data_IF_591162002040
#
_entry.id   IF_591162002040
#
_cell.length_a   1.000
_cell.length_b   1.000
_cell.length_c   1.000
_cell.angle_alpha   90.00
_cell.angle_beta   90.00
_cell.angle_gamma   90.00
#
_symmetry.space_group_name_H-M   'P 1'
#
loop_
_entity.id
_entity.type
_entity.pdbx_description
1 polymer ?
#
# COMPACT_ATOMS: atom_id res chain seq x y z
N UNK A 1 4.40 -3.34 -17.48
CA UNK A 1 4.79 -1.58 -17.48
C UNK A 1 3.77 -1.74 -16.12
N UNK A 2 4.83 -0.62 -15.25
CA UNK A 2 4.48 -0.70 -13.38
C UNK A 2 4.04 0.51 -12.93
N UNK A 3 2.67 0.47 -12.55
CA UNK A 3 2.32 2.13 -11.60
C UNK A 3 3.43 2.38 -10.66
N UNK A 4 3.91 3.29 -11.11
CA UNK A 4 4.62 4.17 -10.00
C UNK A 4 3.80 5.42 -9.02
N UNK A 5 4.30 5.57 -7.45
CA UNK A 5 3.86 6.80 -6.96
C UNK A 5 5.11 7.53 -6.67
N UNK A 6 4.43 8.76 -7.45
CA UNK A 6 6.04 9.67 -7.11
C UNK A 6 7.34 9.08 -8.14
N UNK A 7 6.97 8.52 -9.09
CA UNK A 7 7.82 7.82 -9.71
C UNK A 7 8.69 6.63 -8.94
N UNK A 8 8.27 6.22 -8.06
CA UNK A 8 8.84 5.05 -6.93
C UNK A 8 7.68 3.77 -7.19
N UNK A 9 8.80 2.52 -7.11
CA UNK A 9 8.18 1.25 -7.14
C UNK A 9 8.82 0.65 -6.06
N UNK A 10 8.59 -0.08 -4.82
CA UNK A 10 7.09 0.29 -4.34
C UNK A 10 6.75 1.72 -3.81
N UNK A 11 5.46 1.66 -3.59
CA UNK A 11 5.05 3.32 -3.50
C UNK A 11 6.15 3.98 -2.29
N UNK A 12 6.01 5.42 -1.84
CA UNK A 12 6.68 5.80 -0.43
C UNK A 12 5.67 4.86 0.97
N UNK A 13 7.28 4.85 1.61
CA UNK A 13 6.68 4.44 3.27
C UNK A 13 5.88 5.53 3.92
N UNK A 14 4.75 5.35 4.12
CA UNK A 14 3.88 6.53 4.85
C UNK A 14 3.86 5.91 6.59
N UNK A 15 4.57 7.24 7.25
CA UNK A 15 4.87 6.35 8.64
C UNK A 15 3.70 7.97 9.48
N UNK A 16 3.28 7.32 10.60
CA UNK A 16 2.58 8.11 11.23
C UNK A 16 2.15 7.45 12.70
N UNK A 17 1.72 8.20 13.81
CA UNK A 17 1.38 7.69 14.93
C UNK A 17 -0.53 7.59 15.25
N UNK A 18 -1.09 6.86 15.73
CA UNK A 18 -2.00 6.38 16.66
C UNK A 18 -2.54 7.94 16.51
N UNK A 19 -4.39 7.93 16.35
CA UNK A 19 -4.71 9.07 16.57
C UNK A 19 -4.43 10.48 15.87
N UNK A 20 -3.17 10.28 14.74
CA UNK A 20 -3.66 11.85 13.90
C UNK A 20 -4.41 11.90 13.00
N UNK A 21 -4.28 12.49 12.40
CA UNK A 21 -4.82 12.86 10.93
C UNK A 21 -3.75 12.33 9.84
N UNK A 22 -4.35 11.33 8.71
CA UNK A 22 -3.80 11.75 7.53
C UNK A 22 -4.61 12.67 6.80
N UNK A 23 -3.83 13.83 5.81
CA UNK A 23 -4.28 14.63 5.10
C UNK A 23 -3.28 13.84 3.91
N UNK A 24 -3.67 13.39 2.72
CA UNK A 24 -3.00 12.79 1.38
C UNK A 24 -3.67 13.43 0.22
N UNK A 25 -3.08 14.46 -0.65
CA UNK A 25 -3.59 15.31 -1.81
C UNK A 25 -3.22 14.08 -3.16
N UNK A 26 -4.27 13.23 -3.53
CA UNK A 26 -3.43 12.07 -4.62
C UNK A 26 -4.19 12.66 -6.19
N UNK A 27 -3.25 12.60 -6.82
CA UNK A 27 -3.33 13.40 -8.25
C UNK A 27 -3.15 12.29 -9.34
N UNK A 28 -4.04 12.30 -9.89
CA UNK A 28 -4.12 10.37 -10.87
C UNK A 28 -3.60 11.05 -12.53
N UNK A 29 -2.43 10.49 -12.47
CA UNK A 29 -1.75 10.97 -13.60
C UNK A 29 -1.59 9.50 -14.50
N UNK A 30 -2.32 8.77 -14.44
CA UNK A 30 -3.44 7.40 -15.47
C UNK A 30 -4.08 8.03 -16.20
N UNK A 31 -4.41 7.45 -17.64
CA UNK A 31 -4.79 7.59 -18.77
C UNK A 31 -6.59 6.47 -18.17
N UNK A 32 -6.57 5.83 -16.88
CA UNK A 32 -7.95 5.65 -16.40
C UNK A 32 -8.30 5.93 -15.20
N UNK A 33 -9.40 6.08 -14.66
CA UNK A 33 -9.56 6.52 -12.90
C UNK A 33 -9.02 5.71 -12.72
N UNK A 34 -8.90 5.97 -10.93
CA UNK A 34 -7.76 5.35 -10.02
C UNK A 34 -8.75 5.47 -8.89
N UNK A 35 -8.62 4.84 -8.06
CA UNK A 35 -8.48 5.23 -6.47
C UNK A 35 -7.72 4.28 -5.35
N UNK A 36 -7.58 4.69 -4.21
CA UNK A 36 -6.42 3.84 -3.38
C UNK A 36 -6.70 3.40 -2.50
N UNK A 37 -6.87 2.27 -1.69
CA UNK A 37 -7.54 1.82 -0.57
C UNK A 37 -6.42 1.86 0.74
N UNK A 38 -6.90 1.92 1.64
CA UNK A 38 -6.09 1.86 3.21
C UNK A 38 -6.39 0.42 3.78
N UNK A 39 -6.01 -0.18 3.17
CA UNK A 39 -6.20 -1.49 3.59
C UNK A 39 -5.68 -1.86 5.05
N UNK A 40 -6.54 -2.47 6.03
CA UNK A 40 -6.68 -2.75 7.11
C UNK A 40 -7.21 -1.05 8.19
N UNK A 41 -7.05 0.11 7.69
CA UNK A 41 -7.40 1.11 8.38
C UNK A 41 -8.57 0.94 8.42
N UNK A 42 -9.63 1.56 9.83
CA UNK A 42 -10.42 1.31 10.15
C UNK A 42 -11.02 2.66 9.70
N UNK A 43 -11.81 2.96 8.99
CA UNK A 43 -12.62 4.60 8.18
C UNK A 43 -13.56 4.78 9.10
N UNK A 44 -13.76 4.58 10.18
CA UNK A 44 -15.11 4.83 11.51
C UNK A 44 -15.29 6.53 11.45
N UNK A 45 -16.83 5.64 10.87
CA UNK A 45 -17.25 7.30 10.58
C UNK A 45 -17.47 8.45 9.24
N UNK A 46 -15.97 7.66 8.28
CA UNK A 46 -15.38 7.86 7.16
C UNK A 46 -15.20 7.36 6.14
N UNK A 47 -16.49 6.51 6.03
CA UNK A 47 -16.35 5.50 4.71
C UNK A 47 -16.00 6.14 3.45
N UNK A 48 -16.46 7.48 3.39
CA UNK A 48 -16.08 8.03 1.54
C UNK A 48 -14.44 8.34 1.80
N UNK A 49 -13.78 7.71 2.61
CA UNK A 49 -12.17 7.97 2.34
C UNK A 49 -11.81 6.36 2.49
N UNK A 50 -12.87 5.60 2.36
CA UNK A 50 -11.76 4.09 2.22
C UNK A 50 -11.47 3.77 0.51
N UNK A 51 -11.62 4.59 -0.05
CA UNK A 51 -11.19 4.36 -1.37
C UNK A 51 -11.52 3.36 -2.27
N UNK A 52 -12.81 2.49 -2.33
CA UNK A 52 -13.54 1.39 -2.85
C UNK A 52 -14.42 2.22 -3.86
N UNK A 53 -14.87 1.43 -5.11
CA UNK A 53 -15.56 1.50 -5.36
C UNK A 53 -17.09 1.03 -4.90
N UNK A 54 -18.19 1.96 -4.88
CA UNK A 54 -19.29 2.30 -3.86
C UNK A 54 -19.24 3.14 -2.84
N UNK A 55 -17.91 2.84 -2.20
CA UNK A 55 -18.03 4.19 -1.14
C UNK A 55 -17.52 6.05 -1.54
N UNK A 56 -16.70 5.63 -3.19
CA UNK A 56 -15.87 6.29 -3.78
C UNK A 56 -16.31 6.38 -5.33
N UNK A 57 -16.52 7.82 -5.25
CA UNK A 57 -16.32 7.84 -7.18
C UNK A 57 -14.61 7.76 -7.74
N UNK A 58 -14.26 7.27 -8.92
CA UNK A 58 -13.35 7.06 -9.11
C UNK A 58 -12.40 8.01 -9.43
N UNK A 59 -11.12 8.62 -9.13
CA UNK A 59 -10.56 9.72 -9.68
C UNK A 59 -9.95 9.83 -10.86
N UNK A 60 -11.01 10.86 -11.66
CA UNK A 60 -10.78 10.90 -13.60
C UNK A 60 -9.12 11.04 -13.54
N UNK A 61 -8.32 10.80 -14.66
CA UNK A 61 -7.04 10.93 -15.60
C UNK A 61 -7.12 12.83 -15.19
N UNK A 62 -6.17 12.84 -14.42
CA UNK A 62 -6.24 14.38 -14.40
C UNK A 62 -6.67 15.22 -13.33
N UNK A 63 -7.20 14.59 -12.81
CA UNK A 63 -7.85 15.34 -11.22
C UNK A 63 -7.22 14.22 -10.20
N UNK A 64 -7.50 15.07 -8.61
CA UNK A 64 -7.09 15.36 -7.80
C UNK A 64 -8.27 14.60 -6.88
N UNK A 65 -7.45 14.27 -5.98
CA UNK A 65 -8.68 13.75 -4.49
C UNK A 65 -7.78 14.06 -3.24
N UNK A 66 -8.46 14.70 -2.23
CA UNK A 66 -8.02 14.54 -1.10
C UNK A 66 -8.28 14.11 0.19
N UNK A 67 -7.59 12.65 0.60
CA UNK A 67 -8.15 11.38 1.54
C UNK A 67 -7.61 12.33 3.13
N UNK A 68 -8.98 12.22 3.51
CA UNK A 68 -8.41 13.22 5.13
C UNK A 68 -9.06 11.90 5.93
N UNK A 69 -8.67 11.26 6.79
CA UNK A 69 -8.98 10.03 7.59
C UNK A 69 -7.99 10.22 8.75
N UNK A 70 -8.65 9.61 10.28
CA UNK A 70 -7.72 9.60 11.31
C UNK A 70 -7.57 7.74 11.97
N UNK A 71 -6.40 7.91 12.34
CA UNK A 71 -5.99 6.80 12.16
C UNK A 71 -6.10 6.23 14.32
N UNK A 72 -7.78 6.48 14.10
CA UNK A 72 -8.35 6.23 15.84
C UNK A 72 -7.91 4.71 16.02
N UNK A 73 -6.77 4.70 17.22
CA UNK A 73 -6.84 3.56 18.60
C UNK A 73 -6.56 2.69 17.74
N UNK A 74 -5.37 2.82 16.43
CA UNK A 74 -5.00 1.36 15.48
C UNK A 74 -3.19 2.05 15.28
N UNK A 75 -2.24 0.92 15.94
CA UNK A 75 -1.19 0.55 15.95
C UNK A 75 -0.59 -0.46 14.94
N UNK A 76 0.27 -0.36 14.18
CA UNK A 76 0.46 -1.16 13.35
C UNK A 76 1.04 -1.22 11.96
N UNK A 77 1.06 -1.89 11.08
CA UNK A 77 1.83 -2.48 9.96
C UNK A 77 0.66 -2.92 8.69
N UNK A 78 0.34 -1.39 8.31
CA UNK A 78 -1.00 -1.69 7.33
C UNK A 78 -0.42 -1.40 5.49
N UNK A 79 -1.09 -1.53 4.66
CA UNK A 79 -0.35 -0.97 3.37
C UNK A 79 -1.51 -0.03 2.70
N UNK A 80 -1.29 0.73 1.69
CA UNK A 80 -2.18 1.11 0.60
C UNK A 80 -2.01 0.69 -0.38
N UNK A 81 -3.06 0.34 -1.20
CA UNK A 81 -2.80 -0.04 -2.77
C UNK A 81 -3.94 0.44 -3.82
N UNK A 82 -3.68 0.13 -4.91
CA UNK A 82 -5.04 0.95 -6.14
C UNK A 82 -6.09 -0.24 -5.53
N UNK A 83 -7.03 -0.06 -5.39
CA UNK A 83 -8.53 -1.22 -5.42
C UNK A 83 -9.49 -1.18 -6.73
N UNK A 84 -9.01 0.01 -7.89
CA UNK A 84 -9.77 -0.23 -9.22
C UNK A 84 -8.47 -0.86 -10.26
N UNK A 85 -9.39 -1.58 -11.02
CA UNK A 85 -8.79 -2.84 -12.11
C UNK A 85 -8.25 -3.35 -11.77
N UNK A 86 -6.98 -3.76 -12.90
CA UNK A 86 -5.58 -4.95 -12.42
C UNK A 86 -4.48 -4.57 -11.95
N UNK A 87 -4.85 -3.06 -11.22
CA UNK A 87 -3.61 -1.51 -10.92
C UNK A 87 -2.86 -2.66 -9.65
N UNK A 88 -3.34 -3.00 -8.89
CA UNK A 88 -2.43 -3.50 -7.63
C UNK A 88 -1.76 -4.77 -7.83
N UNK A 89 -1.65 -5.28 -9.14
CA UNK A 89 -0.96 -6.31 -10.37
C UNK A 89 -0.06 -5.63 -10.95
N UNK A 90 -0.28 -4.66 -11.41
CA UNK A 90 1.04 -3.58 -11.80
C UNK A 90 1.93 -2.76 -10.70
N UNK A 91 1.40 -3.27 -9.67
CA UNK A 91 2.05 -2.16 -8.44
C UNK A 91 1.52 -1.43 -7.92
N UNK A 92 1.76 0.27 -7.75
CA UNK A 92 1.09 1.09 -7.17
C UNK A 92 0.92 0.78 -5.54
N UNK A 93 1.23 0.30 -5.26
CA UNK A 93 1.39 -0.45 -3.62
C UNK A 93 2.08 -0.02 -2.41
N UNK A 94 2.08 0.24 -1.56
CA UNK A 94 3.43 0.65 -0.65
C UNK A 94 2.54 0.65 0.70
N UNK A 95 3.97 0.45 1.76
CA UNK A 95 3.99 0.52 3.30
C UNK A 95 3.15 1.84 3.86
N UNK A 96 2.43 1.58 4.88
CA UNK A 96 1.58 2.40 5.92
C UNK A 96 1.62 2.27 7.19
N UNK A 97 2.73 2.74 8.54
CA UNK A 97 3.32 2.04 9.48
C UNK A 97 2.50 3.17 10.56
N UNK A 98 1.88 2.79 11.42
CA UNK A 98 1.21 3.70 12.71
C UNK A 98 1.87 3.13 13.51
N UNK A 99 2.62 4.15 14.14
CA UNK A 99 3.39 4.05 15.75
C UNK A 99 2.50 4.10 17.46
N UNK A 100 2.91 3.83 18.09
CA UNK A 100 1.95 4.35 19.08
C UNK A 100 2.62 5.40 19.77
N UNK A 101 1.41 6.64 20.26
CA UNK A 101 2.31 7.52 20.98
C UNK A 101 3.01 7.00 22.25
N UNK A 102 4.11 8.24 22.28
CA UNK A 102 5.67 7.57 23.28
C UNK A 102 4.71 7.37 24.77
N UNK A 103 3.57 7.45 25.25
CA UNK A 103 3.00 7.52 26.18
C UNK A 103 2.32 5.95 26.58
N UNK A 104 2.26 5.50 25.58
CA UNK A 104 1.90 4.13 25.22
C UNK A 104 2.54 2.95 25.21
N UNK A 105 2.94 2.18 26.71
CA UNK A 105 3.75 0.97 26.68
C UNK A 105 3.04 0.06 25.44
N UNK A 106 4.43 -0.50 25.09
CA UNK A 106 3.85 -1.82 23.83
C UNK A 106 4.72 -2.43 24.37
N UNK A 107 3.86 -3.75 24.49
CA UNK A 107 4.16 -5.32 24.98
C UNK A 107 5.89 -5.70 24.09
N UNK A 108 6.89 -5.12 23.93
CA UNK A 108 7.87 -5.42 23.32
C UNK A 108 9.00 -4.17 23.47
N UNK A 109 10.37 -4.89 24.10
CA UNK A 109 11.37 -3.67 24.09
C UNK A 109 11.44 -2.42 22.94
N UNK A 110 11.81 -0.90 23.05
CA UNK A 110 11.79 -0.40 21.74
C UNK A 110 12.99 -0.84 20.81
N UNK A 111 13.06 -1.20 19.51
CA UNK A 111 14.02 -1.73 18.73
C UNK A 111 15.02 -0.45 18.43
N UNK A 112 16.31 -1.17 17.68
CA UNK A 112 17.16 -0.21 17.74
C UNK A 112 16.80 0.27 16.16
N UNK A 113 16.02 -0.53 15.30
CA UNK A 113 16.04 -0.11 14.21
C UNK A 113 14.19 -0.75 13.46
N UNK A 114 13.67 -0.11 12.62
CA UNK A 114 12.80 -0.88 11.99
C UNK A 114 12.92 -0.83 10.31
N UNK A 115 12.68 -2.26 9.76
CA UNK A 115 12.56 -2.70 8.52
C UNK A 115 11.08 -3.14 8.14
N UNK A 116 10.59 -2.53 6.95
CA UNK A 116 9.34 -2.75 6.40
C UNK A 116 9.82 -4.27 5.32
N UNK A 117 8.68 -4.77 5.11
CA UNK A 117 8.67 -6.10 4.19
C UNK A 117 6.96 -6.09 3.31
N UNK A 118 6.95 -5.95 2.18
CA UNK A 118 6.35 -5.89 1.12
C UNK A 118 6.12 -6.65 0.49
N UNK A 119 5.75 -8.11 0.14
CA UNK A 119 5.95 -8.92 -0.75
C UNK A 119 4.80 -8.89 -1.96
N UNK A 120 5.11 -9.24 -2.93
CA UNK A 120 3.80 -8.98 -4.13
C UNK A 120 4.10 -10.05 -5.15
N UNK A 121 2.91 -11.21 -5.73
CA UNK A 121 3.46 -11.58 -7.07
C UNK A 121 3.79 -10.96 -8.11
N UNK A 122 4.80 -11.16 -9.13
CA UNK A 122 5.21 -9.85 -9.90
C UNK A 122 4.68 -10.88 -11.83
N UNK A 123 3.67 -9.89 -12.47
CA UNK A 123 3.59 -10.49 -13.89
C UNK A 123 3.96 -9.92 -14.78
N UNK A 124 4.64 -10.35 -15.52
CA UNK A 124 5.35 -9.66 -17.11
C UNK A 124 4.35 -8.73 -17.66
N UNK A 125 3.45 -9.46 -17.77
CA UNK A 125 1.79 -9.50 -18.55
C UNK A 125 1.53 -7.60 -17.86
N UNK A 126 1.35 -6.65 -18.80
CA UNK A 126 0.68 -5.29 -17.80
C UNK A 126 -0.55 -5.61 -17.54
N UNK A 127 -0.82 -4.79 -16.62
CA UNK A 127 -1.95 -4.86 -16.13
C UNK A 127 -3.82 -4.70 -16.89
N UNK A 128 -3.59 -4.05 -17.94
CA UNK A 128 -4.22 -4.15 -19.13
C UNK A 128 -4.44 -5.11 -19.94
N UNK A 129 -3.64 -5.83 -20.20
CA UNK A 129 -3.41 -7.62 -20.40
C UNK A 129 -4.23 -8.78 -19.68
N UNK A 130 -3.61 -8.32 -18.04
CA UNK A 130 -4.08 -9.58 -17.74
C UNK A 130 -5.69 -9.21 -17.34
N UNK A 131 -6.07 -7.80 -17.38
CA UNK A 131 -7.82 -7.12 -17.46
C UNK A 131 -8.57 -8.32 -18.76
N UNK A 132 -7.72 -8.22 -19.91
CA UNK A 132 -8.31 -8.60 -21.14
C UNK A 132 -8.10 -9.85 -20.91
N UNK A 133 -7.44 -10.77 -20.41
CA UNK A 133 -7.49 -12.16 -20.04
C UNK A 133 -8.71 -12.48 -19.36
N UNK A 134 -8.88 -12.44 -18.46
CA UNK A 134 -10.13 -11.86 -17.42
C UNK A 134 -11.52 -11.91 -18.08
N UNK A 135 -11.60 -10.65 -18.39
CA UNK A 135 -12.58 -10.37 -19.51
C UNK A 135 -13.20 -11.14 -20.82
N UNK A 136 -11.84 -11.57 -20.83
CA UNK A 136 -12.38 -13.22 -22.02
C UNK A 136 -12.63 -14.06 -21.17
N UNK A 137 -12.85 -14.19 -20.08
CA UNK A 137 -13.38 -15.50 -19.36
C UNK A 137 -12.23 -16.76 -19.40
N UNK A 138 -10.74 -16.06 -19.51
CA UNK A 138 -9.77 -17.56 -18.95
C UNK A 138 -9.22 -17.05 -17.67
N UNK A 139 -8.29 -18.15 -17.35
CA UNK A 139 -7.90 -17.73 -15.74
C UNK A 139 -6.24 -17.15 -16.08
N UNK A 140 -6.12 -16.25 -15.36
CA UNK A 140 -4.51 -15.49 -15.39
C UNK A 140 -3.97 -16.81 -14.70
N UNK A 141 -2.63 -16.63 -15.90
CA UNK A 141 -1.37 -17.13 -15.80
C UNK A 141 -0.83 -16.92 -14.19
N UNK A 142 0.26 -18.22 -13.77
CA UNK A 142 0.91 -18.35 -12.95
C UNK A 142 1.49 -16.81 -13.17
N UNK A 143 2.28 -16.18 -12.17
CA UNK A 143 3.57 -15.16 -11.81
C UNK A 143 4.39 -15.50 -12.06
N UNK A 144 4.68 -14.37 -12.50
CA UNK A 144 6.08 -14.86 -13.23
C UNK A 144 7.57 -15.11 -12.40
N UNK A 145 7.05 -14.33 -10.50
CA UNK A 145 8.42 -14.55 -10.01
C UNK A 145 7.49 -13.77 -8.73
N UNK A 146 8.27 -13.41 -7.61
CA UNK A 146 8.01 -12.81 -6.27
C UNK A 146 8.32 -12.37 -5.67
N UNK A 147 8.29 -10.68 -5.80
CA UNK A 147 8.84 -9.90 -5.49
C UNK A 147 8.78 -9.43 -3.54
N UNK A 148 10.45 -9.20 -3.44
CA UNK A 148 9.94 -8.41 -2.11
C UNK A 148 10.71 -7.32 -1.49
N UNK A 149 9.74 -6.19 -1.39
CA UNK A 149 9.95 -4.72 -1.53
C UNK A 149 10.61 -4.16 -3.11
N UNK A 150 9.87 -5.05 -3.85
CA UNK A 150 9.75 -4.82 -5.05
C UNK A 150 11.00 -5.31 -6.13
N UNK A 151 11.76 -5.69 -5.35
CA UNK A 151 12.82 -6.77 -6.02
C UNK A 151 12.91 -8.25 -5.95
N UNK A 152 13.07 -8.93 -7.42
CA UNK A 152 13.17 -10.07 -7.02
C UNK A 152 14.09 -11.07 -6.43
N UNK A 153 15.18 -10.61 -6.23
CA UNK A 153 16.27 -10.59 -5.52
C UNK A 153 16.43 -9.86 -4.02
N UNK A 154 16.01 -10.05 -3.05
CA UNK A 154 16.22 -9.08 -1.78
C UNK A 154 17.41 -9.88 -0.73
N UNK A 155 17.95 -8.52 -0.65
CA UNK A 155 19.04 -8.90 0.66
C UNK A 155 18.27 -7.93 1.63
N UNK A 156 18.53 -8.46 3.21
CA UNK A 156 18.74 -7.97 4.39
C UNK A 156 19.56 -7.75 5.00
N UNK A 157 20.43 -6.43 5.40
CA UNK A 157 22.07 -6.18 6.51
C UNK A 157 20.90 -6.24 7.93
N UNK A 158 21.85 -6.42 8.83
CA UNK A 158 21.47 -6.08 10.10
C UNK A 158 23.29 -6.07 10.91
N UNK A 159 23.25 -5.18 11.95
CA UNK A 159 24.25 -5.42 12.76
C UNK A 159 23.90 -6.32 14.06
N UNK A 160 25.36 -7.27 14.04
CA UNK A 160 25.06 -8.43 15.20
C UNK A 160 24.72 -7.97 16.20
N UNK A 161 23.98 -7.99 17.47
CA UNK A 161 23.36 -8.19 18.94
C UNK A 161 22.29 -6.63 18.68
N UNK A 162 22.20 -6.45 17.41
CA UNK A 162 20.63 -5.16 17.29
C UNK A 162 19.20 -6.18 17.07
N UNK A 163 18.36 -5.41 18.02
CA UNK A 163 16.87 -5.76 17.58
C UNK A 163 16.51 -4.98 16.52
N UNK A 164 15.87 -5.26 15.71
CA UNK A 164 14.66 -4.50 14.27
C UNK A 164 13.56 -5.96 14.54
N UNK A 165 12.86 -4.64 14.52
CA UNK A 165 11.14 -4.67 14.42
C UNK A 165 11.06 -4.95 12.55
N UNK A 166 10.32 -6.22 12.79
CA UNK A 166 9.62 -6.06 11.29
C UNK A 166 8.40 -5.74 10.95
N UNK A 167 8.29 -5.13 10.21
CA UNK A 167 6.65 -4.31 10.06
C UNK A 167 6.02 -5.57 9.02
N UNK A 168 5.67 -6.22 9.04
CA UNK A 168 4.78 -7.73 8.28
C UNK A 168 3.78 -6.61 7.35
N UNK A 169 3.47 -6.25 6.16
CA UNK A 169 2.41 -5.88 5.75
C UNK A 169 1.96 -7.05 4.13
N UNK A 170 0.83 -7.87 4.17
CA UNK A 170 0.74 -9.01 3.22
C UNK A 170 -0.49 -7.89 2.49
#
# INVERSE_FOLDING_TARGET
MVILIHGQFPGPKLYTVTNENIVLNLINKLDQPFLLIWDGIKQIKNSWQDGVLGTNCPIPPNANYTYKFQLKDQIGSYTYFPSTLMYRAAGGFGALNVFALSVISVPYPKPDGDFSLLISDWYKTGHKGLQQILDSGKALPFADGVLINGQGRASFSGDQGVQYKRHNSQ
#
